data_IF_254556612802
#
_entry.id   IF_254556612802
#
_cell.length_a   1.000
_cell.length_b   1.000
_cell.length_c   1.000
_cell.angle_alpha   90.00
_cell.angle_beta   90.00
_cell.angle_gamma   90.00
#
_symmetry.space_group_name_H-M   'P 1'
#
loop_
_entity.id
_entity.type
_entity.pdbx_description
1 polymer ?
#
# COMPACT_ATOMS: atom_id res chain seq x y z
N UNK A 1 16.80 12.07 -19.32
CA UNK A 1 16.63 12.73 -18.07
C UNK A 1 14.65 12.47 -17.50
N UNK A 2 14.76 11.15 -16.65
CA UNK A 2 13.29 10.87 -16.66
C UNK A 2 12.56 11.74 -15.84
N UNK A 3 11.51 12.49 -15.77
CA UNK A 3 11.18 12.96 -14.76
C UNK A 3 10.57 12.51 -14.34
N UNK A 4 10.63 12.59 -12.70
CA UNK A 4 10.07 11.78 -11.69
C UNK A 4 8.77 12.58 -11.46
N UNK A 5 7.82 11.56 -11.35
CA UNK A 5 6.31 11.65 -11.42
C UNK A 5 5.81 12.57 -10.62
N UNK A 6 6.35 12.73 -9.07
CA UNK A 6 6.05 13.96 -8.46
C UNK A 6 6.87 15.05 -9.04
N UNK A 7 8.09 15.32 -9.80
CA UNK A 7 7.93 16.49 -10.00
C UNK A 7 7.03 17.01 -11.18
N UNK A 8 6.54 16.26 -12.17
CA UNK A 8 5.43 16.13 -13.02
C UNK A 8 4.19 16.49 -12.77
N UNK A 9 3.54 16.03 -11.26
CA UNK A 9 2.70 16.44 -10.58
C UNK A 9 2.64 17.71 -9.81
N UNK A 10 3.87 18.10 -9.35
CA UNK A 10 4.30 19.89 -8.89
C UNK A 10 3.79 20.55 -9.84
N UNK A 11 4.81 19.97 -11.03
CA UNK A 11 4.19 21.32 -12.53
C UNK A 11 3.31 21.27 -13.51
N UNK A 12 2.13 20.57 -13.01
CA UNK A 12 0.88 20.09 -13.19
C UNK A 12 1.17 19.99 -14.87
N UNK A 13 1.81 19.04 -14.69
CA UNK A 13 2.27 18.35 -16.33
C UNK A 13 1.18 17.55 -16.87
N UNK A 14 0.68 17.74 -17.87
CA UNK A 14 0.03 16.72 -18.62
C UNK A 14 0.68 14.83 -18.19
N UNK A 15 1.90 15.00 -18.67
CA UNK A 15 2.53 14.13 -18.46
C UNK A 15 2.26 13.06 -17.32
N UNK A 16 2.17 13.73 -16.04
CA UNK A 16 1.78 13.16 -15.24
C UNK A 16 0.03 12.55 -14.88
N UNK A 17 -0.69 13.43 -15.39
CA UNK A 17 -2.37 12.25 -15.41
C UNK A 17 -1.95 10.99 -16.60
N UNK A 18 -1.15 11.12 -17.57
CA UNK A 18 -0.95 10.22 -18.71
C UNK A 18 -0.15 9.42 -17.99
N UNK A 19 0.58 9.54 -17.07
CA UNK A 19 1.25 7.98 -16.27
C UNK A 19 0.63 7.61 -15.44
N UNK A 20 -0.06 8.40 -14.28
CA UNK A 20 -1.12 7.52 -13.37
C UNK A 20 -1.77 6.79 -14.09
N UNK A 21 -2.70 7.26 -14.88
CA UNK A 21 -3.57 6.76 -16.15
C UNK A 21 -3.21 5.57 -16.18
N UNK A 22 -1.85 5.44 -17.18
CA UNK A 22 -1.52 3.74 -17.81
C UNK A 22 -1.20 3.17 -16.42
N UNK A 23 -0.47 3.67 -15.44
CA UNK A 23 -0.47 3.03 -14.25
C UNK A 23 -1.06 2.04 -13.65
N UNK A 24 -2.30 3.06 -13.42
CA UNK A 24 -3.29 2.34 -12.23
C UNK A 24 -4.90 2.34 -12.66
N UNK A 25 -5.05 2.81 -13.91
CA UNK A 25 -6.53 2.86 -14.13
C UNK A 25 -7.16 1.21 -14.15
N UNK A 26 -6.74 0.53 -15.22
CA UNK A 26 -7.35 -0.61 -15.19
C UNK A 26 -7.17 -1.60 -13.76
N UNK A 27 -6.07 -1.30 -12.75
CA UNK A 27 -6.57 -1.97 -11.61
C UNK A 27 -7.43 -1.53 -10.33
N UNK A 28 -7.92 -0.16 -10.55
CA UNK A 28 -8.95 0.63 -9.92
C UNK A 28 -9.99 0.22 -10.59
N UNK A 29 -10.29 -0.27 -11.81
CA UNK A 29 -11.36 -0.44 -12.78
C UNK A 29 -11.34 -2.06 -12.21
N UNK A 30 -10.60 -3.07 -12.34
CA UNK A 30 -10.85 -4.31 -11.77
C UNK A 30 -11.76 -3.74 -9.84
N UNK A 31 -11.12 -3.66 -9.51
CA UNK A 31 -11.05 -3.51 -7.70
C UNK A 31 -12.60 -2.66 -7.66
N UNK A 32 -13.01 -2.10 -8.32
CA UNK A 32 -14.09 -1.27 -8.44
C UNK A 32 -15.58 -2.48 -9.01
N UNK A 33 -15.06 -2.93 -9.79
CA UNK A 33 -16.21 -3.96 -10.97
C UNK A 33 -16.41 -5.23 -9.70
N UNK A 34 -15.12 -6.02 -9.20
CA UNK A 34 -15.40 -7.03 -8.27
C UNK A 34 -16.10 -6.59 -6.90
N UNK A 35 -16.12 -5.18 -6.46
CA UNK A 35 -16.46 -4.69 -5.46
C UNK A 35 -18.10 -3.76 -5.35
N UNK A 36 -19.00 -4.69 -6.36
CA UNK A 36 -20.14 -3.75 -6.76
C UNK A 36 -20.20 -2.30 -7.21
N UNK A 37 -19.26 -2.26 -7.70
CA UNK A 37 -19.48 -0.79 -8.70
C UNK A 37 -19.20 -1.10 -10.07
N UNK A 38 -19.80 -0.07 -10.51
CA UNK A 38 -19.70 -0.02 -12.24
C UNK A 38 -18.10 0.64 -12.64
N UNK A 39 -18.20 0.49 -14.14
CA UNK A 39 -17.04 1.38 -15.01
C UNK A 39 -16.95 2.61 -14.79
N UNK A 40 -18.45 3.52 -14.61
CA UNK A 40 -18.94 4.92 -14.11
C UNK A 40 -18.10 5.39 -13.19
N UNK A 41 -18.31 4.22 -11.99
CA UNK A 41 -17.70 4.58 -10.59
C UNK A 41 -16.80 4.61 -10.90
N UNK A 42 -15.98 3.44 -11.40
CA UNK A 42 -14.31 3.65 -11.54
C UNK A 42 -13.87 4.77 -12.06
N UNK A 43 -14.06 5.29 -13.51
CA UNK A 43 -13.63 6.93 -13.83
C UNK A 43 -13.43 7.74 -12.67
N UNK A 44 -14.93 7.89 -12.36
CA UNK A 44 -15.10 9.05 -11.64
C UNK A 44 -14.13 8.61 -9.53
N UNK A 45 -13.97 7.44 -9.53
CA UNK A 45 -13.08 7.49 -8.15
C UNK A 45 -11.88 7.84 -8.81
N UNK A 46 -11.40 7.23 -10.09
CA UNK A 46 -9.85 7.30 -10.70
C UNK A 46 -9.69 9.14 -10.62
N UNK A 47 -10.21 10.08 -11.05
CA UNK A 47 -10.57 11.48 -11.36
C UNK A 47 -10.56 12.05 -9.71
N UNK A 48 -11.39 11.67 -8.68
CA UNK A 48 -11.06 11.78 -7.64
C UNK A 48 -9.88 11.61 -6.68
N UNK A 49 -9.55 10.67 -7.33
CA UNK A 49 -7.95 9.83 -6.71
C UNK A 49 -6.95 10.39 -7.31
N UNK A 50 -6.71 11.62 -8.47
CA UNK A 50 -6.29 12.17 -8.98
C UNK A 50 -5.75 13.71 -8.41
N UNK A 51 -7.25 13.93 -7.79
CA UNK A 51 -7.41 15.34 -7.65
C UNK A 51 -7.02 15.36 -6.31
N UNK A 52 -7.46 14.09 -5.00
CA UNK A 52 -6.94 14.08 -3.78
C UNK A 52 -5.19 13.96 -4.14
N UNK A 53 -4.71 13.35 -4.39
CA UNK A 53 -3.28 13.25 -4.95
C UNK A 53 -2.52 14.25 -4.91
N UNK A 54 -3.03 14.99 -5.88
CA UNK A 54 -2.71 16.79 -6.48
C UNK A 54 -2.50 17.32 -5.38
N UNK A 55 -3.91 17.30 -4.76
CA UNK A 55 -3.89 18.22 -3.58
C UNK A 55 -3.45 18.19 -2.12
N UNK A 56 -2.83 16.70 -2.22
CA UNK A 56 -2.33 16.02 -0.83
C UNK A 56 -0.87 16.57 -1.28
N UNK A 57 -0.43 17.04 -2.15
CA UNK A 57 1.08 17.20 -2.68
C UNK A 57 1.37 18.74 -2.64
N UNK A 58 0.27 19.72 -2.95
CA UNK A 58 0.03 20.69 -3.02
C UNK A 58 -0.12 21.53 -1.69
N UNK A 59 -0.58 20.96 -1.03
CA UNK A 59 -0.55 21.28 0.19
C UNK A 59 0.34 21.06 1.48
N UNK A 60 1.73 19.93 0.64
CA UNK A 60 2.46 19.67 1.67
C UNK A 60 2.04 18.76 2.51
N UNK A 61 0.82 17.87 2.34
CA UNK A 61 0.23 16.70 3.34
C UNK A 61 0.99 15.38 2.80
N UNK A 62 1.38 15.26 1.71
CA UNK A 62 2.60 14.06 0.86
C UNK A 62 3.69 14.49 0.39
N UNK A 63 4.95 14.64 0.43
CA UNK A 63 6.11 14.97 0.55
C UNK A 63 7.16 14.30 -0.04
N UNK A 64 7.18 13.05 -0.14
CA UNK A 64 7.94 11.98 -0.54
C UNK A 64 7.86 11.66 -2.01
N UNK A 65 9.80 11.40 -2.81
CA UNK A 65 9.85 11.77 -3.72
C UNK A 65 9.71 10.45 -4.40
N UNK A 66 10.10 9.51 -3.49
CA UNK A 66 9.87 8.03 -3.94
C UNK A 66 9.22 7.70 -4.87
N UNK A 67 9.07 7.20 -5.95
CA UNK A 67 8.04 7.02 -7.12
C UNK A 67 7.27 5.94 -6.56
N UNK A 68 8.03 4.73 -5.77
CA UNK A 68 6.63 3.63 -5.33
C UNK A 68 6.28 4.10 -3.82
N UNK A 69 6.52 4.46 -3.61
CA UNK A 69 5.27 5.33 -2.45
C UNK A 69 4.49 6.09 -2.97
N UNK A 70 4.82 6.85 -3.79
CA UNK A 70 3.58 7.81 -4.79
C UNK A 70 2.66 6.94 -5.14
N UNK A 71 3.21 5.73 -6.05
CA UNK A 71 1.96 4.63 -6.57
C UNK A 71 1.07 4.09 -5.37
N UNK A 72 1.99 3.29 -4.69
CA UNK A 72 1.21 3.14 -3.21
C UNK A 72 -0.35 3.85 -2.99
N UNK A 73 0.17 5.20 -2.33
CA UNK A 73 -0.10 6.38 -1.67
C UNK A 73 -1.28 6.74 -2.75
N UNK A 74 -1.38 6.89 -3.86
CA UNK A 74 -2.46 6.74 -5.12
C UNK A 74 -3.40 5.88 -4.97
N UNK A 75 -2.70 4.61 -5.07
CA UNK A 75 -3.52 3.51 -4.85
C UNK A 75 -4.74 3.22 -3.45
N UNK A 76 -3.77 3.59 -2.20
CA UNK A 76 -4.37 4.26 -0.77
C UNK A 76 -5.67 4.88 -0.83
N UNK A 77 -5.59 6.26 -1.55
CA UNK A 77 -6.80 7.03 -1.56
C UNK A 77 -7.33 6.59 -2.12
N UNK A 78 -7.23 5.75 -3.53
CA UNK A 78 -8.66 5.13 -4.46
C UNK A 78 -9.43 3.98 -3.75
N UNK A 79 -8.66 3.11 -2.69
CA UNK A 79 -9.11 2.50 -2.22
C UNK A 79 -9.84 3.01 -0.79
N UNK A 80 -9.73 3.59 0.02
CA UNK A 80 -10.14 4.44 0.80
C UNK A 80 -11.55 5.18 0.52
N UNK A 81 -11.57 6.25 -0.63
CA UNK A 81 -12.54 6.82 -1.09
C UNK A 81 -13.38 6.09 -1.35
N UNK A 82 -13.25 4.70 -2.20
CA UNK A 82 -14.25 3.56 -2.72
C UNK A 82 -15.24 3.09 -1.02
N UNK A 83 -14.07 2.63 -0.59
CA UNK A 83 -14.35 2.20 1.35
C UNK A 83 -15.68 3.27 1.66
N UNK A 84 -15.59 4.36 1.97
CA UNK A 84 -16.45 5.69 2.19
C UNK A 84 -17.54 5.46 0.99
N UNK A 85 -17.83 4.96 -0.15
CA UNK A 85 -18.70 5.43 -1.07
C UNK A 85 -19.20 3.60 -0.95
N UNK A 86 -19.08 2.50 -0.42
CA UNK A 86 -19.62 1.50 -0.22
C UNK A 86 -20.41 1.88 1.58
N UNK A 87 -20.01 2.19 2.13
CA UNK A 87 -20.32 2.64 3.62
C UNK A 87 -21.41 3.60 3.51
N UNK A 88 -21.54 4.68 2.50
CA UNK A 88 -22.54 5.84 2.20
C UNK A 88 -23.44 4.84 1.93
N UNK A 89 -23.54 3.57 0.84
CA UNK A 89 -24.53 2.99 0.06
C UNK A 89 -25.30 1.81 0.87
N UNK A 90 -24.49 1.90 2.18
CA UNK A 90 -25.42 0.52 3.02
C UNK A 90 -25.06 -0.64 2.68
N UNK A 91 -24.33 -0.86 2.07
CA UNK A 91 -23.27 -2.14 1.46
C UNK A 91 -22.45 -2.52 2.59
N UNK A 92 -22.96 -3.71 3.44
CA UNK A 92 -21.25 -4.19 4.10
C UNK A 92 -21.69 -5.48 3.01
N UNK A 93 -20.68 -5.17 1.94
CA UNK A 93 -20.16 -6.15 1.46
C UNK A 93 -18.47 -6.63 2.20
N UNK A 94 -18.81 -8.31 2.49
CA UNK A 94 -17.44 -9.23 2.07
C UNK A 94 -16.30 -8.35 0.95
N UNK A 95 -15.60 -6.82 0.87
CA UNK A 95 -14.51 -6.83 0.33
C UNK A 95 -14.10 -8.14 -0.43
N UNK A 96 -13.93 -8.05 -1.90
CA UNK A 96 -12.61 -9.02 -2.37
C UNK A 96 -11.63 -8.59 -1.83
N UNK A 97 -10.85 -9.73 -1.43
CA UNK A 97 -9.35 -9.30 -1.42
C UNK A 97 -8.80 -9.50 -3.10
N UNK A 98 -8.45 -7.83 -3.40
CA UNK A 98 -7.61 -7.69 -4.51
C UNK A 98 -6.29 -7.10 -4.40
N UNK A 99 -5.65 -8.77 -3.98
CA UNK A 99 -3.94 -7.96 -3.90
C UNK A 99 -3.36 -7.47 -4.70
N UNK A 100 -3.93 -6.63 -5.86
CA UNK A 100 -3.20 -6.03 -6.66
C UNK A 100 -3.81 -4.26 -6.71
N UNK A 101 -4.62 -4.17 -5.55
CA UNK A 101 -5.17 -2.70 -4.76
C UNK A 101 -4.59 -2.86 -3.51
N UNK A 102 -4.25 -3.92 -2.92
CA UNK A 102 -3.22 -4.36 -1.75
C UNK A 102 -2.29 -3.29 -1.86
N UNK A 103 -2.70 -2.32 -0.43
CA UNK A 103 -1.39 -1.20 -0.22
C UNK A 103 -0.24 -1.42 -0.07
N UNK A 104 0.62 -1.06 -1.01
CA UNK A 104 2.43 -0.81 -0.81
C UNK A 104 2.37 0.51 0.76
N UNK A 105 1.55 -0.13 1.93
CA UNK A 105 1.82 0.92 2.87
C UNK A 105 3.34 -0.11 3.51
N UNK A 106 3.04 -1.59 2.90
CA UNK A 106 3.62 -2.11 3.64
C UNK A 106 4.98 -2.74 3.05
N UNK A 107 5.32 -3.11 2.07
CA UNK A 107 6.48 -3.10 1.38
C UNK A 107 7.54 -1.60 1.44
N UNK A 108 6.63 -0.26 1.21
CA UNK A 108 7.36 1.04 1.50
C UNK A 108 8.39 1.16 2.80
N UNK A 109 7.58 0.48 3.64
CA UNK A 109 8.81 0.37 4.97
C UNK A 109 9.77 -0.78 4.86
N UNK A 110 9.45 -1.83 4.32
CA UNK A 110 10.83 -2.84 4.04
C UNK A 110 11.82 -2.41 2.91
N UNK A 111 11.18 -1.31 2.07
CA UNK A 111 11.78 -0.77 0.83
C UNK A 111 12.78 0.43 1.07
N UNK A 112 12.61 1.05 1.89
CA UNK A 112 13.22 1.79 2.92
C UNK A 112 14.44 1.59 4.17
N UNK A 113 13.77 0.26 4.40
CA UNK A 113 14.60 -0.23 5.49
C UNK A 113 15.96 -1.39 4.56
N UNK A 114 16.02 -1.11 3.50
CA UNK A 114 17.06 -2.50 2.71
C UNK A 114 17.95 -1.42 1.50
N UNK A 115 19.04 -0.48 2.20
CA UNK A 115 20.50 -0.66 1.70
C UNK A 115 21.27 -1.19 1.78
N UNK A 116 21.98 -1.95 0.64
CA UNK A 116 23.09 -2.74 0.82
C UNK A 116 23.88 -3.15 2.33
N UNK A 117 24.07 -2.19 2.93
CA UNK A 117 24.68 -1.76 4.49
C UNK A 117 23.66 -2.11 5.81
N UNK A 118 22.36 -2.53 5.08
CA UNK A 118 20.81 -2.64 6.16
C UNK A 118 20.76 -3.82 6.21
N UNK A 119 21.29 -4.68 5.01
CA UNK A 119 20.49 -6.06 5.15
C UNK A 119 21.00 -6.73 5.77
N UNK A 120 22.21 -6.49 6.83
CA UNK A 120 22.21 -7.54 8.06
C UNK A 120 21.96 -7.20 9.30
N UNK A 121 21.90 -5.90 9.38
CA UNK A 121 20.75 -5.15 10.68
C UNK A 121 19.29 -5.32 10.51
N UNK A 122 18.81 -5.63 8.98
CA UNK A 122 17.28 -5.51 8.84
C UNK A 122 17.15 -7.41 9.33
N UNK A 123 18.34 -8.40 8.70
CA UNK A 123 17.89 -9.66 8.90
C UNK A 123 18.03 -10.05 10.59
N UNK A 124 19.15 -9.36 11.43
CA UNK A 124 18.56 -9.49 13.03
C UNK A 124 17.38 -8.83 13.33
N UNK A 125 17.05 -8.03 13.00
CA UNK A 125 15.30 -7.21 13.23
C UNK A 125 14.60 -7.97 13.14
N UNK A 126 14.41 -9.03 11.66
CA UNK A 126 13.47 -9.38 11.06
C UNK A 126 13.69 -11.27 12.20
N UNK A 127 14.89 -11.79 12.62
CA UNK A 127 14.88 -12.95 13.22
C UNK A 127 14.75 -12.40 14.90
N UNK A 128 14.33 -11.05 15.54
CA UNK A 128 13.99 -11.43 16.39
C UNK A 128 12.63 -10.87 16.70
N UNK A 129 12.06 -10.94 15.45
CA UNK A 129 10.69 -10.87 15.85
C UNK A 129 10.02 -12.07 16.16
N UNK A 130 8.91 -12.76 16.92
CA UNK A 130 8.20 -14.04 17.37
C UNK A 130 7.74 -14.48 16.19
N UNK A 131 7.65 -16.19 16.45
CA UNK A 131 7.72 -17.16 15.28
C UNK A 131 6.86 -16.88 14.00
N UNK A 132 5.35 -16.97 14.74
CA UNK A 132 4.31 -16.67 14.15
C UNK A 132 4.61 -15.42 12.97
N UNK A 133 5.12 -14.00 13.62
CA UNK A 133 5.02 -12.95 12.77
C UNK A 133 6.08 -13.14 12.08
N UNK A 134 7.17 -13.32 11.76
CA UNK A 134 8.38 -14.00 11.06
C UNK A 134 7.61 -14.53 9.74
N UNK A 135 6.61 -15.82 10.42
CA UNK A 135 6.37 -16.68 9.12
C UNK A 135 5.57 -15.82 8.62
N UNK A 136 4.28 -15.26 9.26
CA UNK A 136 3.06 -14.18 8.34
C UNK A 136 3.95 -13.42 7.28
N UNK A 137 5.29 -12.89 7.43
CA UNK A 137 5.98 -11.86 6.65
C UNK A 137 6.45 -12.82 5.72
N UNK A 138 7.16 -13.94 5.92
CA UNK A 138 7.46 -14.74 4.69
C UNK A 138 7.30 -15.20 3.90
N UNK A 139 5.35 -15.39 4.86
CA UNK A 139 4.66 -16.33 3.59
C UNK A 139 3.98 -15.07 2.67
N UNK A 140 3.65 -13.69 3.32
CA UNK A 140 3.22 -12.29 2.05
C UNK A 140 4.47 -11.77 1.17
N UNK A 141 5.65 -11.56 1.85
CA UNK A 141 6.72 -10.48 0.70
C UNK A 141 7.76 -11.80 0.11
N UNK A 142 7.84 -12.91 0.77
CA UNK A 142 8.95 -14.00 0.14
C UNK A 142 8.06 -14.31 -0.74
N UNK A 143 6.94 -15.68 -0.48
CA UNK A 143 6.16 -16.62 -0.60
C UNK A 143 5.71 -16.32 -1.76
N UNK A 144 4.90 -14.74 -1.45
CA UNK A 144 4.05 -13.77 -2.13
C UNK A 144 2.51 -14.61 -2.01
N UNK A 145 1.89 -15.23 -1.28
CA UNK A 145 0.80 -15.71 -0.94
C UNK A 145 -0.12 -15.12 -0.53
N UNK A 146 -1.66 -15.09 -0.83
CA UNK A 146 -2.65 -14.17 -0.57
C UNK A 146 -2.92 -14.26 1.06
N UNK A 147 -4.14 -13.95 1.40
CA UNK A 147 -4.41 -13.67 2.91
C UNK A 147 -4.97 -15.21 3.52
N UNK A 148 -5.65 -15.87 2.33
CA UNK A 148 -6.62 -16.89 2.55
C UNK A 148 -5.42 -18.36 2.42
N UNK A 149 -4.37 -18.25 2.25
CA UNK A 149 -3.24 -19.17 1.90
C UNK A 149 -2.17 -18.90 3.40
N UNK A 150 -1.97 -17.73 3.81
CA UNK A 150 -1.88 -17.46 4.61
C UNK A 150 -2.18 -17.55 6.06
N UNK A 151 -4.14 -17.55 6.27
CA UNK A 151 -4.68 -18.04 7.39
C UNK A 151 -4.42 -19.15 7.55
N UNK A 152 -4.64 -20.48 6.40
CA UNK A 152 -4.27 -21.45 6.76
C UNK A 152 -3.10 -22.44 7.00
N UNK A 153 -2.09 -21.91 6.41
CA UNK A 153 -0.50 -21.77 7.14
C UNK A 153 -0.70 -21.08 8.78
N UNK A 154 -0.88 -20.58 9.00
CA UNK A 154 -0.81 -19.68 10.40
C UNK A 154 -1.64 -19.94 11.84
N UNK A 155 -3.04 -20.34 11.18
CA UNK A 155 -4.14 -20.72 11.88
C UNK A 155 -5.02 -19.77 12.29
N UNK A 156 -4.71 -18.69 11.89
CA UNK A 156 -5.12 -17.49 12.12
C UNK A 156 -6.68 -17.18 10.92
N UNK A 157 -8.02 -16.53 11.94
CA UNK A 157 -8.72 -16.18 10.97
C UNK A 157 -8.91 -15.42 10.10
N UNK A 158 -9.04 -15.93 8.77
CA UNK A 158 -8.72 -14.95 7.45
C UNK A 158 -9.56 -13.42 7.65
N UNK A 159 -10.23 -12.85 8.34
CA UNK A 159 -10.73 -11.70 8.40
C UNK A 159 -9.73 -10.70 9.52
N UNK A 160 -8.98 -11.66 10.69
CA UNK A 160 -7.68 -11.48 11.21
C UNK A 160 -6.58 -11.22 10.67
N UNK A 161 -6.40 -11.75 9.54
CA UNK A 161 -4.91 -11.84 9.00
C UNK A 161 -4.55 -10.36 8.59
N UNK A 162 -5.29 -9.61 7.96
CA UNK A 162 -4.92 -7.67 7.44
C UNK A 162 -4.39 -7.49 9.02
N UNK A 163 -5.25 -7.72 9.87
CA UNK A 163 -4.65 -6.99 11.42
C UNK A 163 -3.49 -7.51 12.20
N UNK A 164 -3.42 -8.62 11.83
CA UNK A 164 -2.02 -9.42 12.50
C UNK A 164 -0.80 -9.10 11.73
N UNK A 165 -0.47 -8.97 10.05
CA UNK A 165 -0.10 -8.79 9.22
C UNK A 165 0.27 -7.29 10.03
N UNK A 166 -0.31 -6.54 10.04
CA UNK A 166 -0.25 -4.87 10.13
C UNK A 166 0.26 -4.81 11.23
N UNK A 167 -0.01 -5.40 12.48
CA UNK A 167 0.95 -5.49 13.71
C UNK A 167 2.41 -6.14 13.44
N UNK A 168 2.51 -6.94 13.27
CA UNK A 168 3.66 -7.26 12.71
C UNK A 168 4.54 -6.59 12.11
N UNK A 169 4.36 -5.83 11.20
CA UNK A 169 4.86 -5.07 10.56
C UNK A 169 5.28 -4.07 11.35
N UNK A 170 4.19 -3.25 12.43
CA UNK A 170 4.37 -2.34 13.35
C UNK A 170 5.64 -2.40 14.60
N UNK A 171 5.57 -4.06 14.74
CA UNK A 171 6.39 -4.96 15.50
C UNK A 171 7.89 -4.64 14.91
N UNK A 172 8.18 -4.84 13.62
CA UNK A 172 9.25 -4.49 12.95
C UNK A 172 9.89 -3.28 12.95
N UNK A 173 8.76 -1.91 12.57
CA UNK A 173 8.89 -1.29 12.64
C UNK A 173 9.74 0.21 14.39
N UNK A 174 9.13 -0.73 15.13
CA UNK A 174 9.45 -0.22 16.28
C UNK A 174 10.99 -0.92 16.65
N UNK A 175 10.85 -2.11 16.17
CA UNK A 175 12.53 -2.25 16.82
C UNK A 175 13.58 -1.91 15.68
N UNK A 176 13.21 -1.36 14.55
CA UNK A 176 14.24 -0.23 13.55
C UNK A 176 14.12 1.36 14.47
N UNK A 177 13.37 1.92 14.48
CA UNK A 177 13.09 3.09 14.92
C UNK A 177 14.02 2.80 16.61
N UNK A 178 13.96 1.93 17.35
CA UNK A 178 14.67 1.80 19.08
C UNK A 178 15.95 1.78 18.41
N UNK A 179 16.50 1.35 16.89
CA UNK A 179 17.67 0.93 16.92
C UNK A 179 18.99 1.89 16.04
N UNK A 180 17.59 2.94 15.10
CA UNK A 180 18.09 4.06 14.23
C UNK A 180 18.43 5.04 15.47
N UNK A 181 17.15 5.41 16.30
CA UNK A 181 17.24 6.37 17.43
C UNK A 181 18.02 6.65 18.11
N UNK A 182 18.87 5.49 18.13
CA UNK A 182 20.19 5.47 19.32
C UNK A 182 21.32 5.84 18.41
N UNK A 183 21.79 6.09 17.39
CA UNK A 183 22.62 7.07 16.46
C UNK A 183 22.54 8.33 16.21
N UNK A 184 22.53 9.22 17.57
CA UNK A 184 22.96 10.69 17.21
C UNK A 184 24.33 10.96 17.63
#
# INVERSE_FOLDING_TARGET
MQSDLYQLLLNNSDAAYREIYRAHYSVIKQYVLKNSGSEDDAKDLFQEGVIALWDNIHSGKYNHTNETMLHGYFRSICKFKWMEILRGKGKFIEIADDGEMDVITDETVLNDLIKREEIDEFMGMFSALADKCRQILSLFYYDKKNMKEISVITGYEISSMRNEKYKCIEKLRALYLRRTGGRK
#
